data_IF_930038606909
#
_entry.id   IF_930038606909
#
_cell.length_a   1.000
_cell.length_b   1.000
_cell.length_c   1.000
_cell.angle_alpha   90.00
_cell.angle_beta   90.00
_cell.angle_gamma   90.00
#
_symmetry.space_group_name_H-M   'P 1'
#
loop_
_entity.id
_entity.type
_entity.pdbx_description
1 polymer ?
#
# COMPACT_ATOMS: atom_id res chain seq x y z
N UNK A 1 -8.80 -5.09 -12.50
CA UNK A 1 -7.95 -5.91 -11.45
C UNK A 1 -6.99 -6.78 -11.28
N UNK A 2 -6.05 -6.22 -10.62
CA UNK A 2 -4.39 -7.18 -10.55
C UNK A 2 -4.36 -8.23 -9.65
N UNK A 3 -3.57 -8.96 -9.90
CA UNK A 3 -3.38 -10.36 -9.05
C UNK A 3 -2.37 -9.75 -7.97
N UNK A 4 -2.73 -10.08 -6.58
CA UNK A 4 -1.96 -9.64 -5.42
C UNK A 4 -0.19 -10.15 -5.67
N UNK A 5 0.02 -11.28 -6.44
CA UNK A 5 1.54 -11.35 -7.11
C UNK A 5 2.27 -10.43 -7.73
N UNK A 6 1.39 -9.20 -8.63
CA UNK A 6 1.91 -8.78 -9.06
C UNK A 6 2.36 -7.28 -8.20
N UNK A 7 1.29 -7.03 -7.37
CA UNK A 7 1.49 -5.92 -5.91
C UNK A 7 2.79 -6.46 -5.29
N UNK A 8 2.88 -7.73 -4.80
CA UNK A 8 3.89 -8.29 -4.00
C UNK A 8 5.36 -7.92 -4.71
N UNK A 9 5.42 -8.25 -6.05
CA UNK A 9 6.72 -8.22 -7.09
C UNK A 9 6.99 -6.51 -6.84
N UNK A 10 6.37 -6.09 -7.18
CA UNK A 10 6.56 -4.60 -7.45
C UNK A 10 6.82 -3.66 -5.85
N UNK A 11 6.20 -4.24 -4.70
CA UNK A 11 6.72 -4.08 -3.80
C UNK A 11 8.12 -4.33 -3.27
N UNK A 12 8.24 -5.48 -3.14
CA UNK A 12 9.69 -6.03 -3.13
C UNK A 12 10.67 -5.59 -4.19
N UNK A 13 10.61 -4.91 -5.39
CA UNK A 13 11.64 -3.86 -5.95
C UNK A 13 11.65 -3.08 -4.93
N UNK A 14 10.94 -2.40 -4.36
CA UNK A 14 11.00 -1.00 -4.19
C UNK A 14 10.88 -0.92 -2.75
N UNK A 15 11.24 -2.13 -2.50
CA UNK A 15 11.98 -2.32 -0.57
C UNK A 15 13.07 -1.34 -0.41
N UNK A 16 14.03 -1.47 -1.07
CA UNK A 16 14.98 -0.76 -0.81
C UNK A 16 14.80 0.31 -1.10
N UNK A 17 14.84 0.76 -2.31
CA UNK A 17 14.71 2.49 -2.25
C UNK A 17 14.00 3.07 -1.59
N UNK A 18 12.53 2.78 -1.26
CA UNK A 18 12.32 3.71 -0.32
C UNK A 18 12.66 3.06 1.38
N UNK A 19 13.10 2.00 1.65
CA UNK A 19 13.44 1.53 3.04
C UNK A 19 12.06 1.19 3.63
N UNK A 20 11.18 0.45 3.14
CA UNK A 20 9.88 -0.17 3.36
C UNK A 20 10.28 -1.40 4.54
N UNK A 21 9.46 -1.19 5.54
CA UNK A 21 9.58 -2.43 6.43
C UNK A 21 8.45 -3.55 6.40
N UNK A 22 7.30 -3.13 6.01
CA UNK A 22 6.09 -3.76 5.94
C UNK A 22 5.05 -2.71 4.98
N UNK A 23 4.45 -4.39 3.91
CA UNK A 23 3.47 -3.47 3.56
C UNK A 23 2.20 -3.98 3.44
N UNK A 24 1.36 -3.86 4.02
CA UNK A 24 -0.21 -4.53 3.61
C UNK A 24 -1.29 -4.06 3.12
N UNK A 25 -2.13 -4.94 2.14
CA UNK A 25 -3.56 -4.54 1.71
C UNK A 25 -4.31 -4.49 2.24
N UNK A 26 -5.33 -3.57 2.53
CA UNK A 26 -6.47 -3.44 2.96
C UNK A 26 -7.31 -3.07 2.40
N UNK A 27 -8.91 -2.96 2.04
CA UNK A 27 -9.92 -2.86 1.56
C UNK A 27 -10.55 -3.82 0.54
N UNK A 28 -11.00 -2.91 -0.24
CA UNK A 28 -11.78 -4.27 -1.39
C UNK A 28 -10.47 -5.61 -1.86
N UNK A 29 -9.80 -4.67 -1.88
CA UNK A 29 -8.53 -5.96 -2.12
C UNK A 29 -8.41 -7.27 -1.45
N UNK A 30 -8.30 -6.30 -0.42
CA UNK A 30 -7.97 -7.73 1.01
C UNK A 30 -9.08 -8.33 1.19
N UNK A 31 -10.17 -8.02 0.94
CA UNK A 31 -11.81 -8.51 1.19
C UNK A 31 -12.19 -9.42 0.36
N UNK A 32 -11.19 -9.31 -1.24
CA UNK A 32 -11.49 -10.28 -2.14
C UNK A 32 -13.03 -9.22 -2.93
N UNK A 33 -13.35 -8.74 -2.73
CA UNK A 33 -14.53 -7.56 -3.43
C UNK A 33 -13.92 -6.60 -4.51
N UNK A 34 -12.49 -6.89 -5.04
CA UNK A 34 -12.06 -5.71 -5.72
C UNK A 34 -13.07 -5.97 -6.88
N UNK A 35 -13.10 -4.99 -8.10
CA UNK A 35 -13.42 -4.46 -8.97
C UNK A 35 -12.79 -3.99 -10.13
N UNK A 36 -12.93 -4.15 -11.55
CA UNK A 36 -12.08 -3.05 -12.14
C UNK A 36 -12.00 -1.66 -11.65
N UNK A 37 -12.96 -1.14 -10.89
CA UNK A 37 -13.01 0.20 -10.51
C UNK A 37 -12.48 0.31 -9.11
N UNK A 38 -11.81 -0.56 -8.44
CA UNK A 38 -11.40 -0.90 -7.10
C UNK A 38 -9.69 0.13 -7.02
N UNK A 39 -9.98 0.63 -6.16
CA UNK A 39 -8.34 1.14 -5.68
C UNK A 39 -7.73 0.34 -4.50
N UNK A 40 -6.49 0.15 -4.96
CA UNK A 40 -5.92 0.10 -3.85
C UNK A 40 -4.93 0.60 -2.77
N UNK A 41 -5.62 -0.02 -1.16
CA UNK A 41 -5.05 0.54 -0.51
C UNK A 41 -3.91 0.12 0.61
N UNK A 42 -3.20 0.58 0.39
CA UNK A 42 -1.70 0.01 0.82
C UNK A 42 -1.29 1.05 2.70
N UNK A 43 -1.52 -0.02 3.53
CA UNK A 43 -0.49 0.31 5.06
C UNK A 43 0.63 -0.12 4.50
N UNK A 44 1.45 1.01 4.98
CA UNK A 44 2.79 1.21 5.00
C UNK A 44 3.79 1.63 5.87
N UNK A 45 4.65 0.73 6.34
CA UNK A 45 5.27 1.19 7.28
C UNK A 45 6.72 1.48 6.84
N UNK A 46 7.75 2.24 7.11
CA UNK A 46 8.86 2.17 6.85
C UNK A 46 9.65 1.88 7.84
N UNK A 47 10.97 2.14 7.41
CA UNK A 47 11.99 1.81 8.45
C UNK A 47 12.59 2.84 9.27
N UNK A 48 12.23 4.15 8.80
CA UNK A 48 12.32 4.97 9.28
C UNK A 48 10.89 5.27 10.10
N UNK A 49 11.21 6.06 11.62
CA UNK A 49 9.59 6.67 11.67
C UNK A 49 9.35 7.80 11.47
N UNK A 50 9.62 8.58 10.70
CA UNK A 50 9.28 9.96 10.34
C UNK A 50 9.96 9.86 8.71
N UNK A 51 8.96 10.39 7.73
CA UNK A 51 9.00 10.17 6.27
C UNK A 51 8.17 11.51 5.19
N UNK A 52 8.94 11.95 4.86
CA UNK A 52 8.47 13.01 3.85
C UNK A 52 7.07 12.84 3.16
N UNK A 53 6.01 13.71 3.10
CA UNK A 53 5.10 13.88 2.45
C UNK A 53 5.79 13.37 0.70
N UNK A 54 6.66 14.04 0.76
CA UNK A 54 6.77 14.10 -0.66
C UNK A 54 7.50 12.55 -1.34
N UNK A 55 8.59 12.00 0.04
CA UNK A 55 8.57 10.16 -0.19
C UNK A 55 7.36 9.39 -0.58
N UNK A 56 6.29 9.75 0.50
CA UNK A 56 5.24 9.06 0.24
C UNK A 56 4.53 9.02 -1.14
N UNK A 57 4.35 10.26 -1.65
CA UNK A 57 3.61 10.67 -3.12
C UNK A 57 4.51 10.03 -4.02
N UNK A 58 6.06 9.87 -3.80
CA UNK A 58 6.52 9.44 -4.82
C UNK A 58 6.49 7.71 -4.90
N UNK A 59 6.45 7.28 -3.88
CA UNK A 59 5.89 5.93 -3.62
C UNK A 59 4.68 5.48 -4.76
N UNK A 60 3.82 6.34 -3.82
CA UNK A 60 2.43 6.08 -4.91
C UNK A 60 2.02 6.16 -6.10
N UNK A 61 3.28 7.49 -6.70
CA UNK A 61 3.06 7.37 -8.48
C UNK A 61 3.77 6.61 -9.39
N UNK A 62 5.32 5.68 -8.32
CA UNK A 62 5.66 4.93 -8.22
C UNK A 62 4.61 3.53 -8.53
N UNK A 63 4.20 3.20 -7.53
CA UNK A 63 3.20 2.10 -7.80
C UNK A 63 2.29 2.14 -9.11
N UNK A 64 1.44 3.52 -9.00
CA UNK A 64 0.78 3.75 -9.67
C UNK A 64 0.80 3.36 -11.24
N UNK A 65 2.29 3.85 -11.62
CA UNK A 65 2.82 4.21 -13.03
C UNK A 65 2.95 2.66 -13.45
N UNK A 66 3.78 1.73 -12.28
CA UNK A 66 4.09 0.34 -13.04
C UNK A 66 2.65 -0.82 -12.99
N UNK A 67 1.53 -0.28 -12.11
CA UNK A 67 0.73 -1.19 -11.60
C UNK A 67 -0.68 -0.77 -12.64
N UNK A 68 -0.54 0.44 -13.03
CA UNK A 68 -2.07 0.96 -14.11
C UNK A 68 -3.18 1.30 -13.06
N UNK A 69 -3.44 1.45 -11.94
CA UNK A 69 -4.53 1.76 -11.10
C UNK A 69 -4.23 2.67 -10.16
N UNK A 70 -5.31 3.54 -9.87
CA UNK A 70 -5.01 4.28 -8.75
C UNK A 70 -4.69 3.73 -7.62
N UNK A 71 -3.61 3.98 -6.21
CA UNK A 71 -3.34 3.07 -5.25
C UNK A 71 -3.65 4.11 -4.09
N UNK A 72 -3.78 4.21 -3.07
CA UNK A 72 -4.00 5.03 -1.61
C UNK A 72 -2.93 4.70 -1.12
N UNK A 73 -1.94 5.14 -0.54
CA UNK A 73 -0.66 4.83 0.28
C UNK A 73 -0.91 5.43 1.88
N UNK A 74 -1.09 4.44 2.69
CA UNK A 74 -1.52 5.17 4.21
C UNK A 74 -0.21 4.65 5.37
N UNK A 75 0.41 5.81 5.48
CA UNK A 75 1.24 5.37 6.46
C UNK A 75 0.82 4.92 8.23
N UNK A 76 1.71 3.70 8.43
CA UNK A 76 1.35 3.07 9.35
C UNK A 76 2.45 3.94 10.47
N UNK A 77 2.03 3.78 11.57
CA UNK A 77 0.69 3.34 12.47
C UNK A 77 -0.30 3.63 12.10
N UNK A 78 -1.50 3.18 11.94
CA UNK A 78 -3.04 4.17 11.68
C UNK A 78 -2.91 4.75 12.73
N UNK A 79 -3.22 6.04 12.96
CA UNK A 79 -3.88 7.02 13.90
C UNK A 79 -4.91 6.35 15.37
N UNK A 80 -4.47 6.90 16.28
CA UNK A 80 -5.15 6.41 17.28
C UNK A 80 -6.45 7.15 17.09
N UNK A 81 -7.80 6.29 16.74
CA UNK A 81 -9.13 6.75 16.93
C UNK A 81 -8.80 7.14 15.52
N UNK A 82 -8.71 6.52 14.65
CA UNK A 82 -8.72 6.28 13.27
C UNK A 82 -10.63 5.91 13.06
N UNK A 83 -11.06 6.30 12.21
CA UNK A 83 -12.40 5.63 11.65
C UNK A 83 -11.96 4.52 10.70
N UNK A 84 -10.95 4.03 10.63
CA UNK A 84 -10.98 3.55 9.86
C UNK A 84 -10.32 1.85 10.28
N UNK A 85 -11.25 1.09 10.02
CA UNK A 85 -11.51 -0.43 10.61
C UNK A 85 -11.00 -1.63 9.72
N UNK A 86 -9.95 -2.31 9.19
CA UNK A 86 -10.20 -2.85 8.32
C UNK A 86 -10.74 -4.31 8.84
N UNK A 87 -11.36 -4.32 7.87
CA UNK A 87 -12.31 -6.21 8.25
C UNK A 87 -11.02 -7.35 8.23
N UNK A 88 -10.27 -7.19 7.30
CA UNK A 88 -9.18 -7.79 6.75
C UNK A 88 -8.01 -7.37 6.38
N UNK A 89 -6.82 -7.56 6.89
CA UNK A 89 -5.48 -7.13 6.62
C UNK A 89 -4.44 -7.95 5.77
N UNK A 90 -4.21 -7.88 4.37
CA UNK A 90 -3.33 -9.03 3.70
C UNK A 90 -2.01 -8.34 4.06
N UNK A 91 -1.10 -9.19 4.43
CA UNK A 91 0.38 -8.31 4.49
C UNK A 91 1.40 -9.28 3.47
N UNK A 92 1.54 -8.26 3.02
CA UNK A 92 2.32 -8.35 1.58
C UNK A 92 4.05 -8.83 1.72
N UNK A 93 4.66 -7.67 2.45
CA UNK A 93 6.06 -7.55 2.59
C UNK A 93 6.33 -7.64 4.34
#
# INVERSE_FOLDING_TARGET
MIAEERIREKVYRLKATYALRSVSILGSYAEGRATENSDIDLLVEFEQPTVSLLKLNSLKYDLEDTLGIPIDVIHAPLPAGSMIRPSKIVRIL
#
